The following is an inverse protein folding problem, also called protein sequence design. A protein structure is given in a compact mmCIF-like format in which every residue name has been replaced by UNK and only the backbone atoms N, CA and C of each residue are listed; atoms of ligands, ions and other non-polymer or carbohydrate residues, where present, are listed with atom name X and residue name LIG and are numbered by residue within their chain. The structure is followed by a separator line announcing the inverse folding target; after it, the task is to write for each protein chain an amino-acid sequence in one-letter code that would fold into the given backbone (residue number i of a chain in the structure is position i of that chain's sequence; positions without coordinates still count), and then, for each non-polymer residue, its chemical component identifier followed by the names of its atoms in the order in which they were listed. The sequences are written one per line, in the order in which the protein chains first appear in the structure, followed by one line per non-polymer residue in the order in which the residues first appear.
data_IF_204830024791
#
_entry.id   IF_204830024791
#
_cell.length_a   1.000
_cell.length_b   1.000
_cell.length_c   1.000
_cell.angle_alpha   90.00
_cell.angle_beta   90.00
_cell.angle_gamma   90.00
#
_symmetry.space_group_name_H-M   'P 1'
#
loop_
_entity.id
_entity.type
_entity.pdbx_description
1 polymer ?
#
# COMPACT_ATOMS: atom_id res chain seq x y z
N UNK A 1 32.27 6.38 20.77
CA UNK A 1 32.71 6.60 19.12
C UNK A 1 31.51 5.67 18.36
N UNK A 2 31.13 4.48 17.88
CA UNK A 2 30.71 3.47 17.35
C UNK A 2 29.30 3.93 16.46
N UNK A 3 28.59 4.58 17.82
CA UNK A 3 26.59 4.74 17.47
C UNK A 3 26.88 6.02 16.13
N UNK A 4 28.02 7.11 16.00
CA UNK A 4 27.90 8.35 15.49
C UNK A 4 27.88 7.35 13.89
N UNK A 5 28.67 6.41 13.48
CA UNK A 5 29.22 5.62 12.10
C UNK A 5 28.30 5.32 11.62
N UNK A 6 27.58 4.48 12.65
CA UNK A 6 26.15 3.51 12.14
C UNK A 6 25.18 4.48 11.77
N UNK A 7 25.11 5.80 12.34
CA UNK A 7 23.77 6.75 11.96
C UNK A 7 24.03 7.02 10.93
N UNK A 8 25.36 7.61 10.41
CA UNK A 8 25.53 8.18 9.30
C UNK A 8 25.50 7.01 8.06
N UNK A 9 26.06 6.24 7.93
CA UNK A 9 25.88 4.87 6.96
C UNK A 9 23.71 4.83 6.74
N UNK A 10 22.98 4.68 8.31
CA UNK A 10 21.76 4.50 7.68
C UNK A 10 21.17 5.89 7.29
N UNK A 11 21.77 6.98 7.75
CA UNK A 11 21.01 8.33 6.90
C UNK A 11 21.45 7.57 5.39
N UNK A 12 22.74 7.81 4.79
CA UNK A 12 22.96 7.34 3.88
C UNK A 12 22.62 6.44 2.94
N UNK A 13 22.19 5.26 3.20
CA UNK A 13 21.22 4.05 2.71
C UNK A 13 19.72 4.93 2.40
N UNK A 14 19.18 5.79 3.79
CA UNK A 14 18.11 5.67 3.51
C UNK A 14 17.65 6.88 2.38
N UNK A 15 18.62 7.97 2.07
CA UNK A 15 18.44 8.90 1.48
C UNK A 15 18.62 8.56 0.35
N UNK A 16 19.39 7.65 -0.25
CA UNK A 16 19.83 6.63 -1.55
C UNK A 16 18.21 5.95 -1.73
N UNK A 17 18.09 5.23 -0.81
CA UNK A 17 17.20 4.54 -0.99
C UNK A 17 15.74 5.48 -1.61
N UNK A 18 15.73 6.42 -0.60
CA UNK A 18 14.62 7.41 -0.78
C UNK A 18 14.66 8.23 -2.82
N UNK A 19 15.98 8.48 -2.89
CA UNK A 19 16.07 9.22 -4.41
C UNK A 19 15.14 7.84 -5.51
N UNK A 20 16.19 6.61 -5.28
CA UNK A 20 15.71 5.67 -6.59
C UNK A 20 13.80 5.48 -6.26
N UNK A 21 12.94 5.71 -5.31
CA UNK A 21 11.53 5.38 -5.26
C UNK A 21 11.69 7.05 -5.84
N UNK A 22 11.96 7.91 -5.90
CA UNK A 22 11.91 9.38 -6.47
C UNK A 22 12.21 9.39 -8.06
N UNK A 23 13.26 9.00 -8.54
CA UNK A 23 13.81 8.62 -9.68
C UNK A 23 12.67 7.60 -10.63
N UNK A 24 11.92 6.72 -9.72
CA UNK A 24 11.25 5.42 -10.34
C UNK A 24 10.05 6.20 -10.16
N UNK A 25 9.71 7.10 -9.77
CA UNK A 25 8.17 7.65 -9.82
C UNK A 25 8.25 8.77 -11.06
N UNK A 26 9.28 9.52 -11.45
CA UNK A 26 8.96 10.43 -12.26
C UNK A 26 9.59 9.92 -13.40
N UNK A 27 10.85 8.77 -13.86
CA UNK A 27 11.12 8.16 -15.23
C UNK A 27 10.59 7.14 -15.33
N UNK A 28 9.30 6.24 -14.23
CA UNK A 28 9.28 5.20 -15.00
C UNK A 28 7.51 5.39 -15.72
N UNK A 29 7.34 5.58 -16.80
CA UNK A 29 6.31 5.98 -17.44
C UNK A 29 6.42 4.34 -18.44
N UNK A 30 4.90 4.22 -18.74
CA UNK A 30 4.87 3.10 -19.52
C UNK A 30 5.21 3.17 -20.71
N UNK A 31 5.59 4.76 -21.46
CA UNK A 31 6.17 5.31 -22.66
C UNK A 31 7.83 5.12 -22.53
N UNK A 32 8.46 4.62 -21.73
CA UNK A 32 9.65 4.58 -21.16
C UNK A 32 10.41 3.06 -20.96
N UNK A 33 9.34 2.53 -20.63
CA UNK A 33 9.87 1.42 -19.83
C UNK A 33 8.80 -0.15 -19.99
N UNK A 34 9.36 -1.06 -20.52
CA UNK A 34 8.79 -2.29 -21.45
C UNK A 34 7.63 -2.73 -20.52
N UNK A 35 6.32 -3.33 -20.98
CA UNK A 35 5.52 -4.03 -20.31
C UNK A 35 6.10 -5.21 -19.13
N UNK A 36 5.61 -4.97 -18.05
CA UNK A 36 5.96 -6.02 -16.79
C UNK A 36 5.52 -7.54 -17.82
N UNK A 37 6.76 -8.27 -17.30
CA UNK A 37 7.61 -8.11 -16.26
C UNK A 37 9.05 -7.76 -16.96
N UNK A 38 9.44 -6.48 -16.01
CA UNK A 38 10.93 -6.17 -15.92
C UNK A 38 11.78 -6.07 -15.24
N UNK A 39 13.16 -5.71 -15.37
CA UNK A 39 14.04 -5.78 -14.32
C UNK A 39 14.19 -4.58 -13.99
N UNK A 40 13.60 -3.21 -14.59
CA UNK A 40 13.41 -1.90 -14.07
C UNK A 40 12.87 -1.64 -12.70
N UNK A 41 11.86 -2.38 -12.94
CA UNK A 41 11.71 -2.91 -11.15
C UNK A 41 12.01 -3.20 -9.95
N UNK A 42 13.55 -3.28 -10.19
CA UNK A 42 14.37 -3.39 -9.27
C UNK A 42 14.80 -2.51 -8.88
N UNK A 43 14.63 -1.58 -9.54
CA UNK A 43 15.38 0.24 -8.95
C UNK A 43 14.13 0.44 -7.48
N UNK A 44 12.74 0.51 -7.55
CA UNK A 44 12.41 1.15 -6.25
C UNK A 44 11.77 0.21 -5.87
N UNK A 45 12.47 -1.29 -5.86
CA UNK A 45 12.46 -2.27 -4.56
C UNK A 45 13.47 -2.33 -3.59
N UNK A 46 14.31 -2.30 -4.75
CA UNK A 46 15.30 -2.18 -3.65
C UNK A 46 15.42 -1.09 -2.90
N UNK A 47 15.01 0.50 -3.60
CA UNK A 47 14.66 1.56 -2.82
C UNK A 47 14.50 1.63 -1.33
N UNK A 48 13.13 0.91 -1.91
CA UNK A 48 12.21 0.33 -0.37
C UNK A 48 12.72 -0.28 0.46
N UNK A 49 13.37 -1.41 0.16
CA UNK A 49 14.01 -2.36 1.25
C UNK A 49 15.27 -1.53 1.68
N UNK A 50 16.05 -0.85 1.10
CA UNK A 50 17.13 0.84 1.79
C UNK A 50 16.25 1.44 2.82
N UNK A 51 15.59 1.62 2.43
CA UNK A 51 14.26 2.47 3.69
C UNK A 51 13.83 2.15 4.54
N UNK A 52 12.89 0.54 4.22
CA UNK A 52 13.05 -0.50 5.61
C UNK A 52 14.17 -0.76 6.56
N UNK A 53 15.07 -1.31 5.62
CA UNK A 53 16.17 -1.87 6.73
C UNK A 53 16.65 -0.23 7.47
N UNK A 54 17.15 0.52 6.94
CA UNK A 54 17.88 2.14 7.16
C UNK A 54 17.54 3.01 7.67
N UNK A 55 15.78 3.30 6.95
CA UNK A 55 15.16 4.57 7.50
C UNK A 55 14.62 4.32 8.78
N UNK A 56 14.78 4.73 9.88
CA UNK A 56 14.72 4.84 11.49
C UNK A 56 14.04 6.08 11.92
N UNK A 57 14.22 6.49 12.66
CA UNK A 57 13.01 7.80 13.38
C UNK A 57 14.20 8.98 14.00
N UNK A 58 16.07 8.64 14.14
CA UNK A 58 16.79 9.41 13.58
C UNK A 58 17.33 9.56 12.45
N UNK A 59 16.25 9.12 11.31
CA UNK A 59 17.29 9.80 10.54
C UNK A 59 15.83 10.63 9.36
N UNK A 60 16.75 11.24 8.24
CA UNK A 60 15.77 12.41 7.83
C UNK A 60 14.57 12.00 7.54
N UNK A 61 15.11 10.69 6.13
CA UNK A 61 13.68 10.29 5.83
C UNK A 61 12.73 9.46 6.65
N UNK A 62 13.42 8.66 7.68
CA UNK A 62 12.64 7.88 8.28
C UNK A 62 11.30 9.33 9.20
N UNK A 63 12.18 10.33 9.76
CA UNK A 63 11.16 11.05 10.27
C UNK A 63 9.89 11.78 9.27
N UNK A 64 10.40 12.00 7.70
CA UNK A 64 9.19 12.45 7.06
C UNK A 64 8.42 11.45 6.65
N UNK A 65 8.72 10.49 6.46
CA UNK A 65 8.22 8.71 6.43
C UNK A 65 7.24 8.75 7.65
N UNK A 66 7.67 9.03 8.47
CA UNK A 66 6.39 9.13 10.10
C UNK A 66 6.30 10.28 10.03
N UNK A 67 5.64 11.01 9.36
CA UNK A 67 4.49 12.11 9.77
C UNK A 67 3.07 11.48 9.55
N UNK A 68 2.21 12.41 10.73
CA UNK A 68 1.09 11.84 11.07
C UNK A 68 -0.03 10.82 9.59
N UNK A 69 0.55 11.87 8.86
CA UNK A 69 -0.54 11.78 7.23
C UNK A 69 -0.12 10.84 7.18
N UNK A 70 0.99 10.85 6.50
CA UNK A 70 1.92 9.87 5.50
C UNK A 70 1.96 8.57 6.66
N UNK A 71 1.92 7.80 7.52
CA UNK A 71 2.15 6.97 8.62
C UNK A 71 -0.10 6.21 8.11
N UNK A 72 -0.79 7.44 8.46
CA UNK A 72 -2.11 7.34 8.32
C UNK A 72 -2.37 6.65 6.63
N UNK A 73 -2.48 7.32 5.46
CA UNK A 73 -2.34 6.89 4.43
C UNK A 73 -1.38 5.06 4.21
N UNK A 74 -0.23 5.07 4.59
CA UNK A 74 0.03 3.60 5.07
C UNK A 74 -0.81 2.29 5.65
N UNK A 75 -1.37 2.71 6.54
CA UNK A 75 -2.51 2.23 7.68
C UNK A 75 -3.34 1.46 6.64
N UNK A 76 -4.17 2.65 5.92
CA UNK A 76 -5.29 2.40 4.82
C UNK A 76 -4.68 2.47 3.98
N UNK A 77 -3.58 1.40 3.33
CA UNK A 77 -3.26 1.37 2.04
C UNK A 77 -3.92 0.01 1.90
N UNK A 78 -3.83 -1.00 2.29
CA UNK A 78 -4.23 -2.30 2.56
C UNK A 78 -5.92 -2.48 1.86
N UNK A 79 -6.61 -1.35 2.86
CA UNK A 79 -8.24 -1.08 2.88
C UNK A 79 -8.46 -0.67 1.49
N UNK A 80 -7.19 0.41 0.80
CA UNK A 80 -7.74 1.24 -0.31
C UNK A 80 -7.43 0.40 -1.69
N UNK A 81 -6.43 -0.56 -1.62
CA UNK A 81 -5.89 -1.90 -2.37
C UNK A 81 -7.00 -2.41 -2.56
N UNK A 82 -7.97 -2.64 -1.48
CA UNK A 82 -9.19 -3.87 -1.88
C UNK A 82 -10.22 -2.65 -2.46
N UNK A 83 -10.51 -1.76 -2.06
CA UNK A 83 -11.61 -0.82 -2.76
C UNK A 83 -11.40 -0.08 -4.15
N UNK A 84 -10.21 -0.13 -4.15
CA UNK A 84 -9.85 1.05 -6.02
C UNK A 84 -10.41 -0.02 -7.02
N UNK A 85 -9.93 -1.27 -6.60
CA UNK A 85 -10.00 -2.21 -8.17
C UNK A 85 -11.81 -2.67 -8.40
N UNK A 86 -12.91 -2.62 -7.28
CA UNK A 86 -14.21 -2.72 -7.78
C UNK A 86 -14.94 -1.67 -8.31
N UNK A 87 -14.08 -0.31 -7.20
CA UNK A 87 -14.66 1.15 -7.73
C UNK A 87 -14.78 1.38 -9.46
N UNK A 88 -13.19 1.35 -9.91
CA UNK A 88 -12.73 1.49 -11.17
C UNK A 88 -13.61 0.71 -11.83
N UNK A 89 -13.74 -0.43 -12.03
CA UNK A 89 -14.58 -1.89 -12.76
C UNK A 89 -16.11 -1.23 -12.42
N UNK A 90 -16.69 -0.86 -11.54
CA UNK A 90 -17.83 -0.07 -11.82
C UNK A 90 -17.26 1.31 -12.90
N UNK A 91 -16.93 1.99 -12.18
CA UNK A 91 -16.99 2.89 -13.68
C UNK A 91 -16.80 2.97 -14.87
N UNK A 92 -15.93 2.20 -15.10
CA UNK A 92 -15.72 1.71 -16.89
C UNK A 92 -16.93 1.21 -17.02
N UNK A 93 -17.32 0.25 -16.45
CA UNK A 93 -19.03 -0.55 -16.90
C UNK A 93 -19.87 0.30 -17.21
N UNK A 94 -20.40 1.78 -16.65
CA UNK A 94 -21.05 2.84 -16.44
C UNK A 94 -20.22 3.75 -17.99
N UNK A 95 -19.76 3.35 -18.75
CA UNK A 95 -18.53 4.70 -19.67
C UNK A 95 -18.36 5.75 -18.82
N UNK A 96 -17.96 5.85 -17.65
CA UNK A 96 -18.06 7.27 -17.34
C UNK A 96 -16.58 7.75 -17.50
N UNK A 97 -16.58 9.06 -17.80
CA UNK A 97 -15.49 9.76 -18.81
C UNK A 97 -14.45 9.74 -17.40
N UNK A 98 -13.20 8.66 -17.40
CA UNK A 98 -12.25 9.04 -16.34
C UNK A 98 -10.75 10.09 -16.94
N UNK A 99 -11.00 11.03 -17.78
CA UNK A 99 -10.34 11.64 -18.77
C UNK A 99 -10.49 13.08 -17.70
N UNK A 100 -11.41 13.07 -17.38
CA UNK A 100 -12.31 14.37 -16.66
C UNK A 100 -11.81 14.52 -15.01
N UNK A 101 -11.12 15.43 -14.90
CA UNK A 101 -10.43 15.69 -13.17
C UNK A 101 -11.47 15.52 -12.42
N UNK A 102 -12.74 16.13 -12.29
CA UNK A 102 -13.89 15.96 -11.51
C UNK A 102 -14.48 14.68 -10.84
N UNK A 103 -14.91 14.01 -12.07
CA UNK A 103 -14.95 12.83 -11.99
C UNK A 103 -13.93 11.51 -11.08
N UNK A 104 -13.00 11.91 -11.62
CA UNK A 104 -11.63 11.16 -11.13
C UNK A 104 -11.35 11.66 -9.75
N UNK A 105 -11.80 13.06 -9.07
CA UNK A 105 -11.60 13.34 -7.43
C UNK A 105 -12.57 12.75 -6.61
N UNK A 106 -13.64 12.52 -6.91
CA UNK A 106 -14.81 12.42 -6.78
C UNK A 106 -14.63 10.63 -6.62
N UNK A 107 -14.32 9.54 -7.17
CA UNK A 107 -13.62 8.44 -7.41
C UNK A 107 -12.99 8.09 -5.90
N UNK A 108 -11.69 8.84 -6.76
CA UNK A 108 -10.43 9.17 -5.33
C UNK A 108 -11.18 9.35 -3.73
N UNK A 109 -12.15 10.20 -3.57
CA UNK A 109 -12.40 10.94 -2.30
C UNK A 109 -13.32 9.50 -2.07
N UNK A 110 -14.11 8.77 -2.77
CA UNK A 110 -14.90 7.38 -2.76
C UNK A 110 -13.89 6.47 -1.73
N UNK A 111 -12.95 6.27 -2.76
CA UNK A 111 -12.08 5.32 -2.03
C UNK A 111 -11.93 5.38 -1.04
N UNK A 112 -10.77 6.27 -0.87
CA UNK A 112 -10.92 7.01 0.62
C UNK A 112 -11.63 6.44 1.84
N UNK A 113 -12.47 7.17 1.74
CA UNK A 113 -14.10 6.60 2.84
C UNK A 113 -13.75 5.40 2.84
N UNK A 114 -14.07 5.08 1.78
CA UNK A 114 -14.81 3.27 2.11
C UNK A 114 -13.12 2.97 2.40
N UNK A 115 -12.15 3.19 2.26
CA UNK A 115 -10.61 2.61 2.75
C UNK A 115 -10.92 3.13 4.65
N UNK A 116 -10.85 4.08 4.87
CA UNK A 116 -10.64 4.31 6.07
C UNK A 116 -12.00 3.71 6.82
N UNK A 117 -13.37 3.64 6.41
CA UNK A 117 -14.49 2.25 7.14
C UNK A 117 -13.77 1.45 7.06
N UNK A 118 -13.36 0.92 6.43
CA UNK A 118 -13.17 -0.73 6.29
C UNK A 118 -11.94 -0.80 6.94
N UNK A 119 -10.48 0.04 7.30
CA UNK A 119 -9.54 0.08 8.23
C UNK A 119 -10.17 0.11 9.58
N UNK A 120 -11.23 0.90 9.99
CA UNK A 120 -11.65 1.44 11.29
C UNK A 120 -12.69 -0.05 11.54
N UNK A 121 -13.54 -0.55 10.59
CA UNK A 121 -14.70 -1.08 10.97
C UNK A 121 -13.97 -2.56 11.14
N UNK A 122 -13.41 -3.04 9.71
CA UNK A 122 -12.64 -4.88 9.62
C UNK A 122 -11.17 -4.70 10.07
N UNK A 123 -10.35 -3.77 9.53
CA UNK A 123 -9.11 -4.20 9.48
C UNK A 123 -8.56 -4.35 11.02
N UNK A 124 -8.64 -3.31 11.67
CA UNK A 124 -8.40 -2.87 13.01
C UNK A 124 -8.72 -4.09 14.19
N UNK A 125 -10.07 -4.42 14.15
CA UNK A 125 -10.66 -5.64 14.94
C UNK A 125 -9.89 -6.74 14.96
N UNK A 126 -10.00 -6.93 13.64
CA UNK A 126 -9.34 -8.47 13.36
C UNK A 126 -7.49 -8.75 13.71
N UNK A 127 -7.09 -7.20 13.01
CA UNK A 127 -5.69 -7.18 13.81
C UNK A 127 -5.74 -7.16 14.97
N UNK A 128 -6.51 -6.96 15.60
CA UNK A 128 -6.32 -7.21 17.38
C UNK A 128 -6.04 -8.53 17.86
N UNK A 129 -5.12 -9.10 18.31
CA UNK A 129 -4.83 -10.35 18.68
C UNK A 129 -5.69 -10.46 19.92
N UNK A 130 -5.80 -9.91 20.61
CA UNK A 130 -7.27 -9.98 21.94
C UNK A 130 -8.55 -10.20 21.45
N UNK A 131 -9.22 -10.12 20.62
CA UNK A 131 -10.44 -10.08 20.21
C UNK A 131 -10.98 -11.04 19.19
N UNK A 132 -9.94 -11.33 18.18
CA UNK A 132 -10.06 -12.75 17.27
C UNK A 132 -8.08 -13.24 17.66
N UNK A 133 -8.56 -14.52 18.32
CA UNK A 133 -7.44 -15.79 17.48
C UNK A 133 -7.11 -15.82 15.92
N UNK A 134 -6.17 -16.37 15.68
CA UNK A 134 -5.70 -16.60 14.50
C UNK A 134 -6.24 -18.21 14.10
N UNK A 135 -7.03 -19.15 15.03
CA UNK A 135 -7.53 -20.34 14.94
C UNK A 135 -8.96 -20.00 14.55
N UNK A 136 -9.45 -18.85 15.01
CA UNK A 136 -10.82 -18.63 14.74
C UNK A 136 -11.12 -17.77 13.54
N UNK A 137 -9.60 -17.01 12.84
CA UNK A 137 -9.77 -16.29 11.76
C UNK A 137 -9.70 -17.71 10.34
N UNK A 138 -8.98 -18.85 10.24
CA UNK A 138 -9.03 -19.26 9.42
C UNK A 138 -9.68 -20.34 9.69
N UNK A 139 -10.58 -21.30 10.67
CA UNK A 139 -11.49 -21.41 10.97
C UNK A 139 -12.79 -21.00 10.06
N UNK A 140 -13.00 -19.88 10.16
CA UNK A 140 -14.25 -18.97 9.57
C UNK A 140 -13.74 -18.46 8.46
N UNK A 141 -12.79 -18.48 8.08
CA UNK A 141 -12.44 -18.59 6.51
C UNK A 141 -12.62 -19.67 5.51
N UNK A 142 -12.08 -21.00 6.25
CA UNK A 142 -12.20 -22.08 5.77
C UNK A 142 -13.38 -22.36 6.04
N UNK A 143 -14.78 -22.18 6.39
CA UNK A 143 -15.87 -22.30 6.68
C UNK A 143 -16.56 -21.43 5.36
N UNK A 144 -16.19 -20.34 5.25
CA UNK A 144 -16.48 -18.80 4.02
C UNK A 144 -16.46 -19.77 2.48
N UNK A 145 -15.50 -20.63 2.64
CA UNK A 145 -14.76 -20.88 1.52
C UNK A 145 -15.43 -22.38 0.79
N UNK A 146 -15.93 -23.04 1.88
CA UNK A 146 -16.59 -24.77 1.40
C UNK A 146 -17.30 -23.94 1.40
N UNK A 147 -18.81 -22.62 1.96
CA UNK A 147 -19.65 -22.40 1.71
C UNK A 147 -20.29 -22.05 0.37
N UNK A 148 -18.76 -20.88 -0.16
CA UNK A 148 -18.78 -20.57 -1.67
C UNK A 148 -18.90 -21.82 -2.60
N UNK A 149 -17.59 -22.77 -2.09
CA UNK A 149 -17.50 -23.82 -3.53
C UNK A 149 -18.80 -24.84 -3.68
N UNK A 150 -20.12 -24.61 -2.07
CA UNK A 150 -20.96 -25.35 -2.42
C UNK A 150 -21.89 -24.43 -3.28
N UNK A 151 -22.67 -23.29 -3.07
CA UNK A 151 -23.42 -22.79 -3.72
C UNK A 151 -22.81 -22.42 -5.22
N UNK A 152 -21.46 -22.73 -5.62
CA UNK A 152 -21.19 -22.58 -6.97
C UNK A 152 -21.20 -24.06 -7.65
N UNK A 153 -21.01 -25.19 -6.36
CA UNK A 153 -21.76 -26.53 -6.94
C UNK A 153 -22.67 -26.91 -7.55
N UNK A 154 -23.54 -26.16 -6.83
CA UNK A 154 -25.25 -26.84 -6.98
C UNK A 154 -25.90 -25.05 -7.93
#
# INVERSE_FOLDING_TARGET
MYRSTWYKCNELFALIGFVLIIISIVFFDSRYVPPFPNCYTLIPTLGATLIILCGTNSTLVGKLLSIRLLRWVGLISYSAYLWHQPILAFTRLKAYDTSQILPMLIIISIVVLLSGLSYVLIEQPFRNKTRFSRKQIFFGAFISAMFTFILAVF
#
